data_IF_603448585082
#
_entry.id   IF_603448585082
#
_cell.length_a   1.000
_cell.length_b   1.000
_cell.length_c   1.000
_cell.angle_alpha   90.00
_cell.angle_beta   90.00
_cell.angle_gamma   90.00
#
_symmetry.space_group_name_H-M   'P 1'
#
loop_
_entity.id
_entity.type
_entity.pdbx_description
1 polymer ?
#
# COMPACT_ATOMS: atom_id res chain seq x y z
N UNK A 1 22.29 -2.61 -8.62
CA UNK A 1 21.04 -1.10 -8.62
C UNK A 1 19.95 -1.72 -9.13
N UNK A 2 19.16 -2.11 -7.93
CA UNK A 2 17.70 -1.98 -8.28
C UNK A 2 16.89 -0.85 -8.55
N UNK A 3 16.04 -0.95 -10.02
CA UNK A 3 15.27 -0.31 -10.20
C UNK A 3 14.16 -0.67 -9.17
N UNK A 4 14.09 0.51 -8.39
CA UNK A 4 12.72 0.52 -7.54
C UNK A 4 11.36 0.33 -8.61
N UNK A 5 10.70 -0.94 -8.37
CA UNK A 5 9.34 -1.39 -9.02
C UNK A 5 8.55 0.11 -9.02
N UNK A 6 7.80 0.20 -10.38
CA UNK A 6 6.95 1.92 -10.85
C UNK A 6 5.92 1.81 -9.56
N UNK A 7 5.75 2.60 -8.57
CA UNK A 7 5.01 2.56 -7.76
C UNK A 7 3.75 3.50 -8.01
N UNK A 8 2.51 3.40 -8.49
CA UNK A 8 1.34 3.82 -8.63
C UNK A 8 1.19 5.21 -8.08
N UNK A 9 1.28 6.14 -8.53
CA UNK A 9 1.25 7.72 -7.78
C UNK A 9 -0.12 7.45 -6.77
N UNK A 10 -0.24 8.16 -6.01
CA UNK A 10 -1.54 8.20 -5.47
C UNK A 10 -2.48 9.07 -5.79
N UNK A 11 -2.44 9.79 -6.40
CA UNK A 11 -3.46 10.88 -7.45
C UNK A 11 -4.14 9.76 -8.22
N UNK A 12 -3.11 8.95 -9.11
CA UNK A 12 -3.91 7.79 -9.66
C UNK A 12 -5.08 7.37 -9.51
N UNK A 13 -4.80 6.99 -8.32
CA UNK A 13 -5.12 5.95 -7.62
C UNK A 13 -6.88 6.61 -6.98
N UNK A 14 -6.43 7.87 -6.95
CA UNK A 14 -8.31 9.30 -6.27
C UNK A 14 -8.64 8.71 -7.81
N UNK A 15 -8.37 8.62 -9.08
CA UNK A 15 -8.85 8.69 -10.31
C UNK A 15 -10.15 7.41 -10.04
N UNK A 16 -11.20 7.24 -9.95
CA UNK A 16 -12.20 6.24 -9.94
C UNK A 16 -12.00 5.13 -11.47
N UNK A 17 -12.00 6.02 -12.54
CA UNK A 17 -11.99 5.17 -13.83
C UNK A 17 -10.63 4.37 -13.74
N UNK A 18 -9.54 5.22 -13.42
CA UNK A 18 -8.03 4.69 -13.26
C UNK A 18 -8.05 3.30 -12.26
N UNK A 19 -8.56 3.69 -11.33
CA UNK A 19 -8.89 2.53 -9.98
C UNK A 19 -9.68 1.53 -10.05
N UNK A 20 -10.82 1.58 -10.57
CA UNK A 20 -11.98 0.40 -11.58
C UNK A 20 -10.79 -0.32 -12.23
N UNK A 21 -9.83 0.50 -13.27
CA UNK A 21 -9.27 -0.66 -14.50
C UNK A 21 -8.82 -0.84 -13.60
N UNK A 22 -7.58 -0.82 -12.91
CA UNK A 22 -6.68 -1.52 -12.13
C UNK A 22 -7.17 -2.27 -11.27
N UNK A 23 -8.53 -2.38 -10.28
CA UNK A 23 -9.05 -3.44 -10.11
C UNK A 23 -9.93 -4.44 -10.62
N UNK A 24 -9.98 -4.29 -11.83
CA UNK A 24 -10.24 -5.23 -13.01
C UNK A 24 -8.96 -6.36 -13.14
N UNK A 25 -7.85 -5.43 -13.72
CA UNK A 25 -6.61 -6.35 -13.63
C UNK A 25 -6.32 -6.98 -12.71
N UNK A 26 -6.05 -6.54 -11.40
CA UNK A 26 -6.11 -7.48 -9.95
C UNK A 26 -7.32 -8.57 -10.33
N UNK A 27 -8.18 -8.32 -10.47
CA UNK A 27 -9.28 -9.45 -9.99
C UNK A 27 -8.72 -10.55 -11.06
N UNK A 28 -8.55 -10.19 -12.27
CA UNK A 28 -8.48 -11.12 -13.58
C UNK A 28 -7.47 -11.76 -13.34
N UNK A 29 -5.98 -11.27 -12.73
CA UNK A 29 -4.50 -11.92 -11.82
C UNK A 29 -5.16 -12.82 -11.28
N UNK A 30 -5.74 -12.26 -10.05
CA UNK A 30 -6.29 -13.40 -8.59
C UNK A 30 -6.74 -14.92 -9.40
N UNK A 31 -7.96 -14.74 -10.32
CA UNK A 31 -8.40 -15.86 -11.17
C UNK A 31 -7.42 -16.71 -11.80
N UNK A 32 -5.92 -15.95 -12.69
CA UNK A 32 -5.58 -16.53 -13.41
C UNK A 32 -3.95 -17.58 -12.24
N UNK A 33 -3.69 -16.88 -10.90
CA UNK A 33 -3.04 -17.43 -9.83
C UNK A 33 -4.07 -18.27 -8.92
N UNK A 34 -5.19 -18.41 -9.10
CA UNK A 34 -5.67 -19.11 -8.44
C UNK A 34 -6.12 -20.56 -9.32
N UNK A 35 -6.36 -20.36 -10.32
CA UNK A 35 -6.29 -21.68 -11.17
C UNK A 35 -4.38 -22.00 -11.47
N UNK A 36 -3.31 -21.24 -11.76
CA UNK A 36 -2.20 -21.87 -11.42
C UNK A 36 -2.09 -22.44 -10.30
N UNK A 37 -2.32 -21.98 -9.17
CA UNK A 37 -2.20 -23.17 -8.09
C UNK A 37 -3.19 -24.33 -7.97
N UNK A 38 -4.07 -24.45 -8.15
CA UNK A 38 -5.32 -25.53 -8.11
C UNK A 38 -4.04 -26.56 -9.00
N UNK A 39 -3.55 -26.40 -10.48
CA UNK A 39 -2.70 -27.26 -11.36
C UNK A 39 -1.29 -27.38 -10.58
N UNK A 40 -1.01 -26.51 -9.97
CA UNK A 40 0.60 -27.30 -9.14
C UNK A 40 -0.01 -28.06 -7.90
N UNK A 41 -0.96 -27.53 -7.26
CA UNK A 41 -1.49 -28.21 -6.15
C UNK A 41 -1.77 -29.78 -6.83
N UNK A 42 -2.61 -30.00 -7.58
CA UNK A 42 -2.64 -31.52 -8.91
C UNK A 42 -1.79 -31.98 -9.40
N UNK A 43 -0.58 -31.33 -9.97
CA UNK A 43 0.78 -31.85 -10.08
C UNK A 43 1.62 -32.55 -9.10
N UNK A 44 1.61 -32.00 -7.46
CA UNK A 44 2.25 -32.19 -6.64
C UNK A 44 2.11 -33.49 -6.30
N UNK A 45 1.34 -34.42 -6.14
CA UNK A 45 0.60 -35.62 -6.02
C UNK A 45 1.17 -36.87 -6.52
N UNK A 46 1.62 -36.30 -7.85
CA UNK A 46 2.60 -37.44 -8.32
C UNK A 46 3.69 -37.05 -8.63
N UNK A 47 4.35 -35.90 -8.44
CA UNK A 47 5.62 -35.46 -8.57
C UNK A 47 7.00 -36.36 -7.94
N UNK A 48 7.87 -37.13 -8.37
CA UNK A 48 8.45 -37.95 -7.23
C UNK A 48 9.67 -36.96 -7.18
N UNK A 49 10.75 -36.60 -7.99
CA UNK A 49 11.70 -35.84 -8.64
C UNK A 49 11.24 -34.15 -8.65
N UNK A 50 10.36 -33.75 -9.02
CA UNK A 50 9.88 -32.14 -9.43
C UNK A 50 8.96 -31.57 -8.07
N UNK A 51 8.77 -32.98 -7.27
CA UNK A 51 8.09 -32.01 -6.17
C UNK A 51 8.85 -30.79 -5.39
N UNK A 52 9.98 -30.77 -5.16
CA UNK A 52 10.86 -29.88 -4.63
C UNK A 52 10.98 -28.62 -5.45
N UNK A 53 10.56 -28.26 -6.57
CA UNK A 53 10.39 -27.21 -7.30
C UNK A 53 8.77 -26.80 -7.13
N UNK A 54 8.01 -27.88 -7.35
CA UNK A 54 6.74 -27.31 -7.54
C UNK A 54 6.02 -27.02 -6.04
N UNK A 55 6.83 -27.19 -5.17
CA UNK A 55 6.46 -26.74 -3.64
C UNK A 55 6.46 -25.34 -3.84
N UNK A 56 8.74 -25.27 -4.27
CA UNK A 56 8.28 -23.60 -4.30
C UNK A 56 7.87 -22.71 -5.14
N UNK A 57 7.41 -23.72 -6.36
CA UNK A 57 6.22 -22.70 -7.42
C UNK A 57 4.83 -22.22 -6.54
N UNK A 58 4.08 -23.31 -5.58
CA UNK A 58 3.13 -23.17 -4.97
C UNK A 58 3.57 -21.90 -4.08
N UNK A 59 4.65 -21.83 -2.76
CA UNK A 59 5.29 -20.75 -2.11
C UNK A 59 5.02 -19.48 -2.89
N UNK A 60 5.71 -19.70 -4.03
CA UNK A 60 6.05 -17.70 -4.78
C UNK A 60 4.43 -17.83 -5.16
N UNK A 61 3.36 -18.63 -6.01
CA UNK A 61 2.04 -18.27 -6.00
C UNK A 61 0.95 -18.01 -4.74
N UNK A 62 0.91 -18.52 -3.56
CA UNK A 62 0.31 -17.69 -2.37
C UNK A 62 0.81 -16.57 -1.91
N UNK A 63 2.46 -16.44 -1.95
CA UNK A 63 2.95 -15.34 -1.71
C UNK A 63 2.46 -13.81 -2.73
N UNK A 64 2.21 -14.16 -4.04
CA UNK A 64 1.92 -12.98 -4.94
C UNK A 64 0.50 -13.12 -4.89
N UNK A 65 -0.39 -14.33 -4.57
CA UNK A 65 -1.97 -14.56 -4.17
C UNK A 65 -1.99 -13.29 -3.04
N UNK A 66 -1.16 -13.67 -1.82
CA UNK A 66 -1.33 -12.56 -0.84
C UNK A 66 -1.71 -10.91 -1.18
N UNK A 67 -0.43 -10.82 -1.92
CA UNK A 67 0.20 -9.40 -2.83
C UNK A 67 -1.44 -8.99 -3.54
N UNK A 68 -1.93 -9.59 -4.24
CA UNK A 68 -3.31 -9.37 -5.04
C UNK A 68 -4.23 -9.42 -4.21
N UNK A 69 -4.65 -9.85 -2.74
CA UNK A 69 -5.95 -9.55 -1.97
C UNK A 69 -5.50 -8.25 -1.46
N UNK A 70 -4.30 -7.74 -1.24
CA UNK A 70 -3.81 -6.84 -0.62
C UNK A 70 -4.69 -5.75 -1.23
N UNK A 71 -3.75 -5.72 -2.91
CA UNK A 71 -3.92 -4.66 -3.22
C UNK A 71 -5.39 -4.26 -3.96
N UNK A 72 -6.41 -5.47 -3.61
CA UNK A 72 -7.56 -5.56 -4.44
C UNK A 72 -8.89 -4.79 -3.32
N UNK A 73 -8.49 -5.11 -1.69
CA UNK A 73 -9.01 -4.85 -0.36
C UNK A 73 -8.54 -2.89 -0.33
N UNK A 74 -7.12 -2.62 -0.99
CA UNK A 74 -6.81 -1.21 -1.22
C UNK A 74 -8.01 -0.35 -2.14
N UNK A 75 -7.91 -1.16 -3.22
CA UNK A 75 -8.58 -0.45 -4.34
C UNK A 75 -10.11 -0.63 -4.69
N UNK A 76 -10.98 -1.09 -3.49
CA UNK A 76 -12.02 -1.07 -2.88
C UNK A 76 -11.95 -0.18 -2.08
N UNK A 77 -11.74 -0.11 -1.15
CA UNK A 77 -11.49 0.85 0.22
C UNK A 77 -11.34 2.68 -0.15
N UNK A 78 -10.68 2.88 -1.29
CA UNK A 78 -10.14 3.84 -1.55
C UNK A 78 -11.81 4.42 -2.58
N UNK A 79 -12.49 3.19 -3.00
CA UNK A 79 -13.26 3.63 -3.55
C UNK A 79 -14.90 4.55 -2.53
N UNK A 80 -14.32 3.99 -1.50
CA UNK A 80 -15.36 4.50 -0.32
C UNK A 80 -14.99 5.84 0.53
N UNK A 81 -15.02 7.01 0.21
CA UNK A 81 -14.63 8.46 0.62
C UNK A 81 -15.28 8.76 1.21
N UNK A 82 -17.07 8.06 1.57
CA UNK A 82 -17.60 8.50 2.55
C UNK A 82 -17.66 7.38 3.98
N UNK A 83 -16.66 6.09 3.80
CA UNK A 83 -16.33 5.73 4.80
C UNK A 83 -15.08 6.60 5.87
N UNK A 84 -15.79 7.17 6.35
CA UNK A 84 -14.74 7.59 7.60
C UNK A 84 -14.45 6.95 8.26
N UNK A 85 -12.50 6.93 8.00
CA UNK A 85 -11.97 6.72 8.86
C UNK A 85 -12.10 6.48 10.45
N UNK A 86 -13.32 5.35 11.00
CA UNK A 86 -13.18 5.94 12.24
C UNK A 86 -11.98 5.48 13.38
N UNK A 87 -11.03 6.03 13.17
CA UNK A 87 -9.51 5.95 13.54
C UNK A 87 -8.67 7.31 13.95
N UNK A 88 -9.33 8.08 14.05
CA UNK A 88 -8.49 9.29 14.64
C UNK A 88 -8.50 9.32 16.17
N UNK A 89 -9.43 8.09 17.02
CA UNK A 89 -9.59 8.59 18.23
C UNK A 89 -8.67 7.23 19.27
N UNK A 90 -8.13 6.31 18.16
CA UNK A 90 -7.92 4.94 18.89
C UNK A 90 -6.44 4.98 18.20
N UNK A 91 -5.96 5.40 17.23
CA UNK A 91 -4.39 4.49 16.49
C UNK A 91 -3.45 5.84 17.18
N UNK A 92 -3.34 6.57 17.86
CA UNK A 92 -2.22 7.58 18.46
C UNK A 92 -1.22 5.77 19.16
N UNK A 93 -1.53 4.91 19.43
CA UNK A 93 -0.70 3.71 20.10
C UNK A 93 -0.35 2.45 18.99
N UNK A 94 -0.60 2.81 17.61
CA UNK A 94 0.22 2.03 16.90
C UNK A 94 1.35 2.55 16.38
N UNK A 95 2.35 1.80 16.88
CA UNK A 95 3.59 2.20 16.22
C UNK A 95 3.71 1.95 14.51
N UNK A 96 3.63 2.79 14.30
CA UNK A 96 3.55 2.56 12.98
C UNK A 96 5.21 2.06 12.20
N UNK A 97 5.28 1.26 11.20
CA UNK A 97 6.57 0.73 11.28
C UNK A 97 7.40 1.19 9.89
N UNK A 98 8.66 1.49 9.62
CA UNK A 98 9.01 2.12 8.56
C UNK A 98 8.53 2.21 7.45
N UNK A 99 8.11 0.77 7.07
CA UNK A 99 7.49 0.28 5.99
C UNK A 99 6.20 1.05 5.64
N UNK A 100 5.32 0.87 7.03
CA UNK A 100 3.85 1.63 6.77
C UNK A 100 4.15 3.25 6.22
N UNK A 101 5.11 3.70 6.76
CA UNK A 101 5.20 5.41 6.33
C UNK A 101 5.58 5.01 4.79
N UNK A 102 6.46 4.61 4.12
CA UNK A 102 7.19 4.51 3.23
C UNK A 102 6.05 3.81 1.56
N UNK A 103 4.75 3.10 2.50
CA UNK A 103 3.83 3.00 1.58
C UNK A 103 1.96 3.83 1.70
N UNK A 104 2.58 4.76 2.41
CA UNK A 104 2.25 6.40 2.24
C UNK A 104 2.42 7.60 1.54
N UNK A 105 3.93 7.46 1.78
CA UNK A 105 4.31 8.76 1.50
C UNK A 105 4.65 8.51 -0.52
N UNK A 106 4.68 9.57 -1.06
CA UNK A 106 5.34 9.48 -2.29
C UNK A 106 6.78 9.91 -1.90
N UNK A 107 7.65 9.35 -3.11
CA UNK A 107 8.58 9.45 -2.93
C UNK A 107 9.51 11.00 -2.74
N UNK A 108 8.90 11.85 -3.47
CA UNK A 108 9.32 12.86 -3.36
C UNK A 108 8.60 13.74 -1.90
N UNK A 109 7.94 13.35 -1.56
CA UNK A 109 7.44 13.60 0.35
C UNK A 109 9.18 13.17 0.91
N UNK A 110 9.12 11.91 0.67
CA UNK A 110 10.44 11.28 1.40
C UNK A 110 11.40 11.58 1.16
N UNK A 111 12.40 12.16 -0.55
CA UNK A 111 13.09 13.11 -0.11
C UNK A 111 13.14 14.37 0.92
N UNK A 112 11.83 15.01 0.61
CA UNK A 112 11.56 16.18 1.47
C UNK A 112 11.61 15.92 2.82
N UNK A 113 11.23 14.80 3.42
CA UNK A 113 10.83 14.36 4.71
C UNK A 113 12.20 14.00 5.58
N UNK A 114 13.08 13.58 4.97
CA UNK A 114 14.52 12.87 5.18
C UNK A 114 15.04 13.73 5.72
N UNK A 115 15.02 14.94 4.80
CA UNK A 115 16.13 16.37 5.26
C UNK A 115 15.46 16.72 6.89
N UNK A 116 13.95 16.97 7.70
CA UNK A 116 13.50 17.99 8.13
C UNK A 116 13.90 17.15 9.69
N UNK A 117 14.46 16.01 9.66
CA UNK A 117 14.51 15.43 10.77
C UNK A 117 13.17 15.13 11.89
N UNK A 118 13.82 14.92 13.25
CA UNK A 118 12.79 14.63 14.45
C UNK A 118 12.18 15.90 14.48
N UNK A 119 10.76 16.06 14.82
CA UNK A 119 10.36 17.34 15.51
C UNK A 119 10.86 17.13 17.43
N UNK A 120 11.47 18.27 17.49
CA UNK A 120 12.09 18.64 18.56
C UNK A 120 10.85 18.98 19.66
N UNK A 121 10.71 18.70 21.22
CA UNK A 121 9.94 19.07 22.33
C UNK A 121 10.25 21.11 22.30
N UNK A 122 11.00 21.64 22.09
CA UNK A 122 11.26 22.77 22.33
C UNK A 122 10.98 23.67 20.78
N UNK A 123 10.64 23.10 19.41
CA UNK A 123 10.24 23.09 18.49
C UNK A 123 8.78 23.63 18.51
N UNK A 124 7.99 22.50 19.07
CA UNK A 124 6.18 22.53 19.29
C UNK A 124 5.92 23.61 20.46
N UNK A 125 6.75 23.92 20.96
CA UNK A 125 6.50 25.16 22.08
C UNK A 125 6.81 26.24 21.76
N UNK A 126 7.65 26.71 20.65
CA UNK A 126 7.98 28.27 20.25
C UNK A 126 7.47 28.32 19.36
N UNK A 127 6.23 27.75 18.61
CA UNK A 127 4.95 27.15 17.04
C UNK A 127 4.03 28.48 18.03
N UNK A 128 4.21 29.37 17.09
CA UNK A 128 2.54 30.14 17.24
C UNK A 128 1.51 29.53 16.42
N UNK A 129 1.07 29.15 17.70
CA UNK A 129 -0.23 28.25 17.31
C UNK A 129 -1.58 29.12 16.49
N UNK A 130 -2.12 30.34 16.47
CA UNK A 130 -2.61 31.29 15.44
C UNK A 130 -2.01 31.35 13.86
N UNK A 131 -0.97 31.55 13.85
CA UNK A 131 -0.30 31.75 13.02
C UNK A 131 0.06 30.22 11.94
N UNK A 132 -0.04 29.00 13.00
CA UNK A 132 0.16 27.72 12.31
C UNK A 132 -1.58 27.25 11.45
N UNK A 133 -2.37 27.65 12.19
CA UNK A 133 -3.84 27.94 11.77
C UNK A 133 -4.02 28.17 10.52
N UNK A 134 -3.95 29.86 10.30
CA UNK A 134 -3.68 30.44 9.38
C UNK A 134 -3.45 29.90 8.59
N UNK A 135 -1.89 29.48 8.46
CA UNK A 135 -0.78 28.37 7.30
C UNK A 135 -1.69 27.86 6.85
N UNK A 136 -2.09 26.88 7.75
CA UNK A 136 -2.85 25.41 7.35
C UNK A 136 -4.33 25.88 6.65
N UNK A 137 -5.37 27.31 7.00
CA UNK A 137 -6.27 27.12 6.31
C UNK A 137 -6.09 27.58 5.16
N UNK A 138 -4.78 28.35 4.84
CA UNK A 138 -4.67 28.54 3.29
C UNK A 138 -4.24 27.80 2.74
N UNK A 139 -3.79 26.58 2.98
CA UNK A 139 -2.82 26.07 2.11
C UNK A 139 -3.60 24.61 1.34
N UNK A 140 -5.06 24.97 1.66
CA UNK A 140 -6.23 24.45 0.73
C UNK A 140 -6.42 24.77 -0.55
N UNK A 141 -5.88 25.50 -0.63
CA UNK A 141 -6.36 26.87 -2.17
C UNK A 141 -5.54 26.12 -2.95
N UNK A 142 -4.66 25.32 -3.30
CA UNK A 142 -3.45 25.42 -4.08
C UNK A 142 -3.55 23.61 -5.03
#
# INVERSE_FOLDING_TARGET
MYDPLPSVPAHQLADPAFRRKLLNKVEALISVLEVARSRVEDNLEGSGTEAARLRKVMVNLEHTLSVCHRARRILLQAGDTNAIVPHAGNQMQLKMTFRDYVEVMSFAEYCRFRTLGPVTPSEIRQTDLEVLCDLLIQGEAA
#
